data_IF_883643752053
#
_entry.id   IF_883643752053
#
_cell.length_a   1.000
_cell.length_b   1.000
_cell.length_c   1.000
_cell.angle_alpha   90.00
_cell.angle_beta   90.00
_cell.angle_gamma   90.00
#
_symmetry.space_group_name_H-M   'P 1'
#
loop_
_entity.id
_entity.type
_entity.pdbx_description
1 polymer ?
#
# COMPACT_ATOMS: atom_id res chain seq x y z
N UNK A 1 -22.04 8.74 -22.71
CA UNK A 1 -22.96 7.76 -24.11
C UNK A 1 -22.38 6.34 -23.18
N UNK A 2 -23.36 5.59 -22.24
CA UNK A 2 -23.82 4.39 -21.67
C UNK A 2 -22.92 3.53 -22.20
N UNK A 3 -21.71 3.06 -22.64
CA UNK A 3 -21.08 1.43 -22.80
C UNK A 3 -21.75 0.86 -22.39
N UNK A 4 -22.59 -0.25 -22.17
CA UNK A 4 -23.72 -1.24 -21.68
C UNK A 4 -22.29 -2.19 -21.23
N UNK A 5 -21.03 -2.24 -20.05
CA UNK A 5 -20.60 -3.13 -19.96
C UNK A 5 -20.80 -3.34 -18.56
N UNK A 6 -21.28 -4.65 -17.81
CA UNK A 6 -22.32 -5.03 -16.67
C UNK A 6 -21.01 -4.45 -15.83
N UNK A 7 -21.45 -3.82 -14.52
CA UNK A 7 -20.80 -2.95 -13.61
C UNK A 7 -19.86 -4.20 -12.80
N UNK A 8 -18.35 -4.14 -12.88
CA UNK A 8 -17.52 -4.81 -12.41
C UNK A 8 -17.48 -4.93 -10.99
N UNK A 9 -18.27 -4.24 -10.20
CA UNK A 9 -18.93 -3.94 -9.08
C UNK A 9 -19.92 -5.36 -8.31
N UNK A 10 -19.26 -6.44 -8.19
CA UNK A 10 -20.38 -7.66 -8.34
C UNK A 10 -20.03 -8.65 -7.34
N UNK A 11 -18.90 -8.75 -6.32
CA UNK A 11 -18.49 -9.93 -5.64
C UNK A 11 -17.91 -8.95 -4.23
N UNK A 12 -18.39 -9.08 -3.07
CA UNK A 12 -18.31 -8.67 -1.66
C UNK A 12 -17.55 -9.54 -0.95
N UNK A 13 -16.43 -8.91 -0.25
CA UNK A 13 -15.68 -9.51 0.19
C UNK A 13 -14.62 -10.51 -0.39
N UNK A 14 -14.22 -10.41 -1.45
CA UNK A 14 -13.05 -11.39 -2.25
C UNK A 14 -11.73 -10.47 -1.80
N UNK A 15 -10.29 -10.24 -1.81
CA UNK A 15 -9.38 -10.07 -1.83
C UNK A 15 -8.56 -9.81 -3.05
N UNK A 16 -7.48 -9.08 -3.00
CA UNK A 16 -6.40 -9.36 -4.05
C UNK A 16 -5.39 -8.34 -3.03
N UNK A 17 -4.11 -8.85 -3.05
CA UNK A 17 -3.05 -7.86 -2.51
C UNK A 17 -1.88 -7.77 -3.66
N UNK A 18 -1.14 -6.35 -3.27
CA UNK A 18 -0.49 -5.90 -4.20
C UNK A 18 1.01 -6.03 -3.46
N UNK A 19 2.25 -6.06 -3.29
CA UNK A 19 3.76 -6.13 -2.65
C UNK A 19 4.26 -5.03 -3.71
N UNK A 20 5.16 -4.17 -3.29
CA UNK A 20 6.03 -3.39 -3.77
C UNK A 20 7.48 -4.14 -3.16
N UNK A 21 8.43 -4.49 -3.54
CA UNK A 21 10.15 -4.70 -2.99
C UNK A 21 10.68 -4.14 -3.63
N UNK A 22 11.93 -4.02 -2.90
CA UNK A 22 13.17 -3.97 -3.40
C UNK A 22 14.12 -5.27 -3.90
N UNK A 23 14.57 -5.07 -5.07
CA UNK A 23 15.92 -5.81 -5.37
C UNK A 23 17.12 -5.27 -5.33
N UNK A 24 17.87 -6.32 -4.25
CA UNK A 24 19.05 -5.97 -3.34
C UNK A 24 19.68 -7.03 -3.53
N UNK A 25 21.33 -6.12 -3.22
CA UNK A 25 22.16 -7.46 -3.31
C UNK A 25 22.61 -8.16 -2.13
N UNK A 26 23.14 -9.11 -1.97
CA UNK A 26 24.02 -10.24 -1.11
C UNK A 26 24.13 -9.48 0.47
N UNK A 27 24.47 -8.08 0.42
CA UNK A 27 24.37 -7.41 1.75
C UNK A 27 23.43 -6.52 1.65
N UNK A 28 21.86 -6.54 1.23
CA UNK A 28 20.92 -5.40 0.83
C UNK A 28 21.22 -4.56 0.90
N UNK A 29 21.80 -4.02 -0.21
CA UNK A 29 21.89 -2.77 -0.82
C UNK A 29 20.93 -2.57 -2.15
N UNK A 30 19.94 -1.39 -2.64
CA UNK A 30 19.35 -1.60 -3.66
C UNK A 30 20.59 -2.11 -4.98
N UNK A 31 19.97 -2.61 -5.78
CA UNK A 31 20.11 -2.76 -7.16
C UNK A 31 19.16 -2.94 -8.04
N UNK A 32 20.13 -3.06 -9.10
CA UNK A 32 19.18 -2.80 -10.74
C UNK A 32 19.13 -4.49 -11.09
N UNK A 33 17.90 -5.08 -10.52
CA UNK A 33 17.93 -6.47 -11.29
C UNK A 33 16.04 -6.84 -11.38
N UNK A 34 15.54 -5.93 -11.92
CA UNK A 34 13.74 -5.80 -12.12
C UNK A 34 14.07 -6.19 -13.62
N UNK A 35 15.09 -5.95 -14.30
CA UNK A 35 14.69 -6.55 -15.88
C UNK A 35 14.72 -8.01 -16.07
N UNK A 36 16.43 -8.63 -15.20
CA UNK A 36 16.49 -9.99 -15.01
C UNK A 36 15.50 -10.81 -15.03
N UNK A 37 14.70 -10.35 -13.44
CA UNK A 37 13.64 -10.94 -12.93
C UNK A 37 12.56 -11.15 -13.14
N UNK A 38 12.06 -9.78 -14.47
CA UNK A 38 10.77 -10.07 -14.90
C UNK A 38 10.71 -10.44 -15.77
N UNK A 39 11.92 -10.43 -16.87
CA UNK A 39 11.94 -10.32 -18.59
C UNK A 39 12.76 -11.09 -19.33
N UNK A 40 13.88 -11.25 -18.50
CA UNK A 40 15.07 -11.81 -19.05
C UNK A 40 15.53 -13.71 -18.66
N UNK A 41 14.15 -13.85 -17.80
CA UNK A 41 14.39 -15.09 -16.64
C UNK A 41 12.84 -16.07 -17.36
N UNK A 42 13.19 -17.26 -16.88
CA UNK A 42 11.88 -17.96 -16.92
C UNK A 42 10.99 -17.72 -15.49
N UNK A 43 10.05 -17.37 -15.47
CA UNK A 43 9.34 -16.77 -14.38
C UNK A 43 8.46 -18.37 -13.83
N UNK A 44 8.55 -18.54 -12.43
CA UNK A 44 7.69 -19.68 -12.47
C UNK A 44 6.34 -19.34 -12.17
N UNK A 45 5.55 -20.29 -12.54
CA UNK A 45 4.07 -20.37 -12.87
C UNK A 45 3.23 -19.12 -11.30
N UNK A 46 3.82 -19.11 -10.03
CA UNK A 46 3.30 -18.39 -9.25
C UNK A 46 3.38 -17.13 -9.66
N UNK A 47 4.14 -16.75 -10.47
CA UNK A 47 4.80 -15.33 -10.32
C UNK A 47 4.28 -14.87 -11.80
N UNK A 48 4.13 -15.77 -12.75
CA UNK A 48 3.77 -15.30 -14.34
C UNK A 48 2.20 -14.43 -13.75
N UNK A 49 2.30 -13.35 -15.13
CA UNK A 49 1.78 -12.15 -15.13
C UNK A 49 1.26 -11.82 -13.61
N UNK A 50 2.22 -11.75 -12.87
CA UNK A 50 2.00 -11.09 -11.29
C UNK A 50 3.23 -10.72 -10.45
N UNK A 51 4.23 -10.81 -11.49
CA UNK A 51 5.59 -9.75 -11.15
C UNK A 51 5.51 -8.44 -12.06
N UNK A 52 5.54 -7.46 -11.70
CA UNK A 52 5.74 -6.27 -12.77
C UNK A 52 7.08 -5.59 -12.07
N UNK A 53 8.08 -5.05 -12.93
CA UNK A 53 8.75 -3.99 -12.72
C UNK A 53 8.32 -2.84 -12.49
N UNK A 54 8.57 -2.07 -11.59
CA UNK A 54 8.60 -0.27 -11.66
C UNK A 54 9.43 0.81 -12.52
N UNK A 55 9.13 1.94 -12.26
CA UNK A 55 9.87 2.98 -13.03
C UNK A 55 11.56 3.01 -12.26
N UNK A 56 11.67 2.27 -11.13
CA UNK A 56 13.00 2.06 -10.91
C UNK A 56 13.76 0.49 -10.97
N UNK A 57 14.37 0.13 -11.68
CA UNK A 57 15.13 -1.00 -11.83
C UNK A 57 15.58 -1.65 -10.91
N UNK A 58 15.06 -1.15 -9.42
CA UNK A 58 15.55 -1.84 -8.01
C UNK A 58 14.16 -2.26 -8.01
N UNK A 59 12.65 -1.69 -7.81
CA UNK A 59 11.48 -2.08 -7.37
C UNK A 59 10.69 -2.53 -8.62
N UNK A 60 10.51 -3.63 -7.66
CA UNK A 60 9.31 -4.55 -8.65
C UNK A 60 8.06 -4.86 -7.60
N UNK A 61 6.72 -4.88 -8.05
CA UNK A 61 5.87 -5.01 -7.62
C UNK A 61 5.11 -6.67 -7.93
N UNK A 62 4.66 -7.42 -6.74
CA UNK A 62 3.80 -8.38 -7.12
C UNK A 62 2.40 -8.66 -6.79
N UNK A 63 1.59 -8.76 -7.57
CA UNK A 63 -0.20 -9.52 -7.00
C UNK A 63 -0.23 -10.92 -6.71
N UNK A 64 -1.14 -11.13 -5.72
CA UNK A 64 -1.79 -12.61 -5.33
C UNK A 64 -2.94 -12.74 -6.77
N UNK A 65 -2.89 -13.75 -6.24
CA UNK A 65 -4.40 -14.05 -7.45
C UNK A 65 -5.53 -13.59 -6.72
N UNK A 66 -7.02 -13.34 -7.14
CA UNK A 66 -8.17 -13.44 -6.74
C UNK A 66 -7.88 -14.27 -5.48
N UNK A 67 -8.50 -13.58 -4.61
CA UNK A 67 -8.42 -14.51 -3.21
C UNK A 67 -10.02 -14.78 -2.64
N UNK A 68 -10.84 -15.83 -3.29
CA UNK A 68 -12.58 -15.61 -3.13
C UNK A 68 -12.26 -15.63 -1.76
N UNK A 69 -11.79 -16.84 -0.53
CA UNK A 69 -12.16 -16.90 0.58
C UNK A 69 -11.09 -16.16 1.17
N UNK A 70 -10.93 -15.02 1.98
CA UNK A 70 -10.21 -14.50 2.91
C UNK A 70 -9.38 -15.23 3.96
N UNK A 71 -9.95 -16.60 4.31
CA UNK A 71 -9.12 -17.94 5.01
C UNK A 71 -7.63 -18.04 4.59
N UNK A 72 -8.23 -18.35 2.83
CA UNK A 72 -6.79 -18.23 2.17
C UNK A 72 -6.03 -17.16 1.60
N UNK A 73 -5.96 -15.86 2.49
CA UNK A 73 -5.33 -14.58 1.84
C UNK A 73 -3.72 -14.80 2.40
N UNK A 74 -3.24 -15.76 3.78
CA UNK A 74 -2.29 -15.64 3.76
C UNK A 74 -1.55 -16.54 3.47
N UNK A 75 -2.10 -18.08 2.88
CA UNK A 75 -1.13 -18.70 2.15
C UNK A 75 -1.03 -18.03 0.63
N UNK A 76 -1.90 -17.22 0.18
CA UNK A 76 -1.68 -16.49 -1.43
C UNK A 76 -0.54 -15.67 -1.47
N UNK A 77 -0.39 -14.84 0.04
CA UNK A 77 0.72 -13.90 0.13
C UNK A 77 1.88 -14.73 0.26
N UNK A 78 1.93 -15.60 1.37
CA UNK A 78 3.46 -16.28 1.44
C UNK A 78 3.76 -17.19 0.16
N UNK A 79 2.60 -17.55 -0.50
CA UNK A 79 2.83 -18.57 -2.10
C UNK A 79 3.80 -17.58 -3.11
N UNK A 80 3.46 -16.48 -2.83
CA UNK A 80 4.16 -14.99 -3.67
C UNK A 80 5.48 -14.44 -3.51
N UNK A 81 5.30 -14.70 -2.00
CA UNK A 81 6.91 -14.03 -1.11
C UNK A 81 7.68 -15.35 -1.33
N UNK A 82 7.38 -16.38 -1.25
CA UNK A 82 8.05 -17.42 -1.33
C UNK A 82 8.79 -17.58 -2.60
N UNK A 83 8.03 -17.65 -3.56
CA UNK A 83 8.50 -17.55 -5.18
C UNK A 83 9.25 -16.68 -5.82
N UNK A 84 8.73 -15.24 -5.19
CA UNK A 84 9.62 -14.06 -5.52
C UNK A 84 11.03 -14.32 -4.53
N UNK A 85 11.40 -14.68 -3.33
CA UNK A 85 12.58 -15.04 -3.33
C UNK A 85 13.47 -15.80 -3.19
N UNK A 86 12.90 -17.13 -3.70
CA UNK A 86 13.61 -17.74 -4.14
C UNK A 86 14.09 -18.06 -6.19
N UNK A 87 12.93 -17.18 -7.02
CA UNK A 87 13.45 -16.81 -8.05
C UNK A 87 14.22 -15.49 -8.26
N UNK A 88 14.69 -14.56 -7.09
CA UNK A 88 15.62 -13.61 -7.01
C UNK A 88 16.60 -14.31 -6.32
N UNK A 89 17.11 -15.17 -5.59
CA UNK A 89 18.30 -16.26 -5.55
C UNK A 89 18.69 -16.71 -6.46
N UNK A 90 17.66 -17.50 -7.01
CA UNK A 90 18.63 -18.34 -8.21
C UNK A 90 19.00 -17.50 -9.44
N UNK A 91 18.90 -16.18 -9.25
CA UNK A 91 19.71 -14.83 -10.20
C UNK A 91 20.61 -14.25 -9.69
N UNK A 92 20.75 -14.95 -8.11
CA UNK A 92 21.97 -14.04 -7.65
C UNK A 92 21.54 -12.68 -6.73
N UNK A 93 20.39 -12.30 -6.18
CA UNK A 93 19.75 -11.53 -6.27
C UNK A 93 18.78 -11.68 -4.59
N UNK A 94 19.24 -10.71 -3.76
CA UNK A 94 18.10 -11.25 -2.57
C UNK A 94 16.42 -9.90 -2.70
N UNK A 95 16.05 -9.83 -2.00
CA UNK A 95 14.78 -9.13 -1.29
C UNK A 95 14.40 -8.32 -0.36
N UNK A 96 14.19 -7.27 -0.50
CA UNK A 96 13.81 -6.34 1.05
C UNK A 96 12.57 -5.56 0.90
N UNK A 97 11.86 -5.54 2.05
CA UNK A 97 10.54 -4.53 2.10
C UNK A 97 10.49 -3.50 3.00
N UNK A 98 10.60 -2.28 2.55
CA UNK A 98 10.17 -1.09 3.50
C UNK A 98 9.08 -0.02 2.76
N UNK A 99 8.71 1.02 3.31
CA UNK A 99 7.90 2.08 2.58
C UNK A 99 8.84 3.02 1.73
N UNK A 100 10.27 2.70 1.95
CA UNK A 100 11.91 3.17 1.21
C UNK A 100 13.14 2.87 2.15
N UNK A 101 13.89 1.85 0.99
CA UNK A 101 14.60 1.73 0.97
C UNK A 101 15.74 2.56 1.48
N UNK A 102 16.50 2.63 2.84
CA UNK A 102 17.36 3.67 4.12
C UNK A 102 18.41 4.29 2.88
N UNK A 103 19.06 3.14 2.32
CA UNK A 103 20.29 3.01 1.24
C UNK A 103 19.30 3.57 -0.79
N UNK A 104 18.71 3.66 -0.71
CA UNK A 104 18.00 4.00 -1.69
C UNK A 104 18.25 6.01 -2.48
N UNK A 105 19.40 5.71 -3.08
CA UNK A 105 19.75 6.90 -3.58
C UNK A 105 19.18 6.99 -4.83
N UNK A 106 18.01 7.85 -5.09
CA UNK A 106 17.53 7.71 -6.49
C UNK A 106 17.89 8.81 -7.72
N UNK A 107 18.75 9.65 -7.33
CA UNK A 107 19.87 9.89 -7.96
C UNK A 107 21.27 8.69 -9.06
N UNK A 108 21.04 7.62 -8.23
CA UNK A 108 22.51 6.61 -8.29
C UNK A 108 21.64 5.47 -9.31
N UNK A 109 20.17 5.34 -8.88
CA UNK A 109 19.32 4.30 -9.00
C UNK A 109 19.25 3.94 -10.85
N UNK A 110 19.07 2.81 -11.63
CA UNK A 110 18.85 2.72 -12.60
C UNK A 110 17.47 2.77 -13.13
N UNK A 111 16.70 3.25 -14.51
CA UNK A 111 15.54 3.57 -14.61
C UNK A 111 15.08 2.73 -15.76
N UNK A 112 14.20 2.22 -15.78
CA UNK A 112 13.26 1.42 -16.62
C UNK A 112 13.61 2.18 -18.18
N UNK A 113 13.65 1.91 -19.40
CA UNK A 113 13.71 2.75 -20.42
C UNK A 113 12.63 2.02 -21.28
N UNK A 114 11.63 1.57 -21.00
CA UNK A 114 10.18 1.79 -21.44
C UNK A 114 9.50 2.98 -22.46
N UNK A 115 8.77 2.80 -23.52
CA UNK A 115 8.33 3.61 -23.62
C UNK A 115 7.15 4.61 -22.73
N UNK A 116 6.46 3.91 -22.34
CA UNK A 116 5.71 4.30 -21.09
C UNK A 116 6.19 5.01 -20.04
N UNK A 117 7.41 4.31 -19.35
CA UNK A 117 8.10 5.18 -18.30
C UNK A 117 8.51 6.29 -18.86
N UNK A 118 9.26 6.45 -19.98
CA UNK A 118 9.90 8.01 -20.48
C UNK A 118 8.48 9.09 -20.66
N UNK A 119 7.70 8.51 -20.68
CA UNK A 119 6.19 9.22 -21.07
C UNK A 119 5.99 10.04 -19.87
N UNK A 120 5.86 8.82 -18.81
CA UNK A 120 5.49 9.57 -17.69
C UNK A 120 6.83 10.33 -17.27
N UNK A 121 7.78 10.38 -16.75
CA UNK A 121 8.89 11.53 -16.91
C UNK A 121 9.33 12.34 -17.17
N UNK A 122 8.59 12.63 -18.85
CA UNK A 122 8.45 13.47 -19.47
C UNK A 122 7.63 14.75 -19.06
N UNK A 123 6.00 13.96 -18.69
CA UNK A 123 4.73 14.40 -18.01
C UNK A 123 4.80 14.81 -16.99
N UNK A 124 5.79 14.01 -15.83
CA UNK A 124 5.41 14.43 -14.29
C UNK A 124 7.10 15.01 -13.67
N UNK A 125 8.32 15.08 -14.32
CA UNK A 125 9.16 15.25 -14.51
C UNK A 125 9.73 15.28 -12.72
N UNK A 126 10.43 15.88 -12.06
CA UNK A 126 10.72 16.03 -10.93
C UNK A 126 10.49 15.24 -9.78
N UNK A 127 9.04 15.24 -9.69
CA UNK A 127 8.37 14.52 -8.78
C UNK A 127 8.76 12.58 -9.13
N UNK A 128 8.64 12.37 -10.33
CA UNK A 128 8.32 11.53 -10.61
C UNK A 128 9.91 10.57 -10.47
N UNK A 129 10.94 11.61 -11.02
CA UNK A 129 12.29 10.87 -10.85
C UNK A 129 12.96 10.56 -9.60
N UNK A 130 12.11 11.24 -8.42
CA UNK A 130 12.58 10.66 -7.25
C UNK A 130 11.31 9.66 -6.22
N UNK A 131 10.46 9.30 -7.40
CA UNK A 131 9.51 8.35 -6.46
C UNK A 131 10.18 6.74 -6.41
N UNK A 132 10.94 6.20 -5.33
CA UNK A 132 11.51 5.08 -4.88
C UNK A 132 10.53 4.26 -4.08
N UNK A 133 8.87 4.32 -4.03
CA UNK A 133 8.39 4.20 -2.70
C UNK A 133 8.26 2.44 -3.20
N UNK A 134 7.78 1.82 -2.05
CA UNK A 134 7.76 0.65 -1.85
C UNK A 134 6.28 0.46 -0.91
N UNK A 135 4.60 -0.14 -1.49
CA UNK A 135 3.68 -0.22 -0.29
C UNK A 135 2.79 -1.55 -0.12
N UNK A 136 2.30 -1.25 0.38
CA UNK A 136 0.79 -2.76 0.36
C UNK A 136 0.01 -2.25 -0.24
N UNK A 137 -0.93 -2.66 -1.46
CA UNK A 137 -2.35 -2.51 -1.58
C UNK A 137 -3.44 -3.48 -1.47
N UNK A 138 -4.21 -3.40 -0.67
CA UNK A 138 -5.68 -4.67 -0.94
C UNK A 138 -6.88 -3.44 -1.58
N UNK A 139 -7.09 -4.79 -2.28
CA UNK A 139 -8.16 -4.92 -2.92
C UNK A 139 -9.35 -5.83 -2.06
N UNK A 140 -10.05 -4.82 -1.87
CA UNK A 140 -11.79 -5.83 -1.14
C UNK A 140 -12.54 -5.46 -2.21
N UNK A 141 -13.29 -6.66 -2.40
CA UNK A 141 -13.96 -6.38 -3.39
C UNK A 141 -15.73 -6.26 -2.93
N UNK A 142 -16.31 -5.26 -3.74
CA UNK A 142 -17.68 -4.92 -3.18
C UNK A 142 -18.88 -4.93 -4.53
N UNK A 143 -19.93 -5.28 -4.45
CA UNK A 143 -20.76 -6.12 -5.04
C UNK A 143 -22.12 -5.14 -5.55
N UNK A 144 -21.33 -3.44 -5.36
CA UNK A 144 -22.25 -2.30 -5.96
C UNK A 144 -20.97 -1.04 -5.47
N UNK A 145 -21.26 0.18 -6.74
CA UNK A 145 -21.07 0.89 -7.48
C UNK A 145 -21.19 1.86 -6.72
N UNK A 146 -22.15 2.27 -5.88
CA UNK A 146 -22.57 3.50 -5.02
C UNK A 146 -22.09 3.04 -3.57
N UNK A 147 -22.21 1.78 -3.11
CA UNK A 147 -21.42 1.45 -2.13
C UNK A 147 -19.94 1.51 -2.00
N UNK A 148 -19.64 0.66 -3.04
CA UNK A 148 -17.95 1.14 -3.12
C UNK A 148 -17.51 2.60 -3.27
N UNK A 149 -18.42 3.41 -3.58
CA UNK A 149 -17.82 4.96 -3.13
C UNK A 149 -18.41 5.59 -1.98
N UNK A 150 -19.50 4.77 -1.71
CA UNK A 150 -19.61 5.56 0.41
C UNK A 150 -18.86 5.06 0.76
N UNK A 151 -18.39 3.96 0.71
CA UNK A 151 -16.91 2.77 1.44
C UNK A 151 -16.29 3.67 1.24
N UNK A 152 -15.37 3.92 -0.04
CA UNK A 152 -14.26 4.98 -0.29
C UNK A 152 -14.47 5.78 0.45
N UNK A 153 -15.61 6.81 0.72
CA UNK A 153 -15.60 8.35 1.65
C UNK A 153 -15.19 7.72 2.95
N UNK A 154 -16.02 7.24 3.19
CA UNK A 154 -15.95 6.92 5.13
C UNK A 154 -14.83 6.38 5.04
N UNK A 155 -14.22 5.80 4.39
CA UNK A 155 -12.92 4.88 5.04
C UNK A 155 -11.46 5.78 4.85
N UNK A 156 -11.67 7.25 4.64
CA UNK A 156 -11.05 8.57 4.22
C UNK A 156 -10.09 8.65 5.91
N UNK A 157 -11.09 8.64 6.50
CA UNK A 157 -10.49 8.69 8.24
C UNK A 157 -9.50 7.90 8.75
N UNK A 158 -9.98 6.50 8.69
CA UNK A 158 -9.31 5.31 8.98
C UNK A 158 -8.07 5.11 8.04
N UNK A 159 -7.59 5.50 7.26
CA UNK A 159 -6.43 5.21 6.09
C UNK A 159 -4.98 6.13 7.11
N UNK A 160 -5.36 7.09 7.67
CA UNK A 160 -4.00 7.66 8.85
C UNK A 160 -3.84 7.10 9.95
N UNK A 161 -4.70 6.04 10.05
CA UNK A 161 -4.23 4.16 11.30
C UNK A 161 -3.56 3.71 10.58
N UNK A 162 -4.10 2.90 9.43
CA UNK A 162 -3.40 2.35 8.84
C UNK A 162 -1.92 2.30 8.58
N UNK A 163 -1.38 4.29 8.02
CA UNK A 163 -0.20 4.79 7.81
C UNK A 163 0.46 4.56 8.87
N UNK A 164 -0.14 5.06 9.95
CA UNK A 164 0.50 5.32 11.33
C UNK A 164 1.05 3.74 11.43
N UNK A 165 0.26 2.70 12.09
CA UNK A 165 0.54 1.59 12.39
C UNK A 165 1.65 0.82 10.97
N UNK A 166 1.60 0.82 10.12
CA UNK A 166 2.66 0.50 8.90
C UNK A 166 3.76 1.46 8.58
N UNK A 167 4.04 2.25 9.43
CA UNK A 167 5.44 3.32 9.20
C UNK A 167 6.41 2.61 9.29
N UNK A 168 7.46 2.64 7.95
CA UNK A 168 8.76 1.57 7.95
C UNK A 168 9.10 2.17 7.17
N UNK A 169 9.43 3.60 6.77
CA UNK A 169 10.49 4.51 5.95
C UNK A 169 10.95 5.70 6.79
N UNK A 170 11.48 5.55 7.83
CA UNK A 170 12.09 6.92 8.31
C UNK A 170 13.28 7.29 7.45
N UNK A 171 14.09 6.80 6.60
CA UNK A 171 15.20 7.16 5.70
C UNK A 171 14.48 7.40 4.10
N UNK A 172 15.27 8.59 3.88
CA UNK A 172 15.74 8.80 2.35
C UNK A 172 16.79 9.58 1.80
N UNK A 173 16.72 8.35 0.93
CA UNK A 173 18.53 9.15 0.20
C UNK A 173 20.03 8.69 1.55
N UNK A 174 19.76 8.13 2.72
CA UNK A 174 20.50 7.78 3.75
C UNK A 174 20.20 8.67 5.12
N UNK A 175 19.38 9.65 4.93
CA UNK A 175 19.42 10.76 6.01
C UNK A 175 17.81 10.27 6.83
N UNK A 176 18.08 10.67 7.85
CA UNK A 176 16.55 10.63 8.94
C UNK A 176 15.80 11.48 8.36
N UNK A 177 14.47 11.23 7.78
CA UNK A 177 13.65 12.60 7.42
C UNK A 177 13.15 13.31 8.77
N UNK A 178 13.04 12.47 9.76
CA UNK A 178 12.77 12.66 11.20
C UNK A 178 10.83 12.52 11.02
N UNK A 179 10.51 11.86 10.30
CA UNK A 179 9.19 11.32 9.73
C UNK A 179 8.94 9.62 10.21
N UNK A 180 8.47 9.24 10.23
CA UNK A 180 7.53 7.52 10.40
C UNK A 180 7.53 6.61 9.19
N UNK A 181 6.86 7.42 8.23
CA UNK A 181 6.62 7.72 6.93
C UNK A 181 6.80 8.17 6.14
N UNK A 182 8.15 8.18 5.59
CA UNK A 182 8.35 9.73 4.58
C UNK A 182 8.19 8.82 3.38
N UNK A 183 7.83 7.58 3.12
CA UNK A 183 7.37 7.56 1.71
C UNK A 183 6.41 7.72 1.62
N UNK A 184 4.79 8.38 2.48
CA UNK A 184 3.87 9.23 2.14
C UNK A 184 3.93 10.07 1.70
N UNK A 185 5.31 10.96 2.32
CA UNK A 185 5.37 12.57 1.38
C UNK A 185 5.82 12.59 0.29
N UNK A 186 7.04 11.62 -0.11
CA UNK A 186 7.77 11.13 -1.52
C UNK A 186 6.49 11.16 -2.25
N UNK A 187 5.86 9.75 -1.79
CA UNK A 187 4.58 9.51 -3.08
C UNK A 187 3.91 10.72 -3.08
N UNK A 188 2.96 11.86 -2.60
CA UNK A 188 2.58 12.76 -2.67
C UNK A 188 3.14 14.19 -3.11
N UNK A 189 4.11 14.27 -3.30
CA UNK A 189 5.10 14.50 -4.43
C UNK A 189 4.05 14.73 -6.27
N UNK A 190 3.78 13.54 -6.18
CA UNK A 190 3.44 13.35 -7.57
C UNK A 190 2.10 13.40 -8.02
N UNK A 191 1.16 14.20 -9.02
CA UNK A 191 0.06 14.23 -9.26
C UNK A 191 -0.81 13.81 -8.81
N UNK A 192 -2.01 13.77 -8.34
CA UNK A 192 -3.38 13.01 -8.12
C UNK A 192 -3.09 11.62 -7.32
N UNK A 193 -2.10 12.32 -6.44
CA UNK A 193 -1.73 11.45 -5.12
C UNK A 193 -2.04 11.82 -3.95
N UNK A 194 -2.05 11.08 -2.82
CA UNK A 194 -2.85 11.13 -1.28
C UNK A 194 -4.36 10.85 -1.08
N UNK A 195 -4.67 11.75 -0.50
CA UNK A 195 -6.32 11.91 0.01
C UNK A 195 -7.01 12.41 -0.70
N UNK A 196 -7.95 11.41 -1.24
CA UNK A 196 -9.16 11.84 -2.03
C UNK A 196 -9.98 13.10 -1.65
N UNK A 197 -10.61 13.77 -2.29
CA UNK A 197 -11.88 15.25 -1.73
C UNK A 197 -13.00 13.70 -2.33
N UNK A 198 -14.41 13.97 -1.27
CA UNK A 198 -15.20 13.06 -1.44
C UNK A 198 -16.35 13.23 -2.96
N UNK A 199 -16.37 11.67 -3.33
CA UNK A 199 -17.62 12.07 -4.35
C UNK A 199 -18.43 11.54 -4.05
N UNK A 200 -19.42 12.53 -5.02
CA UNK A 200 -21.27 12.16 -3.93
C UNK A 200 -21.74 10.91 -4.33
N UNK A 201 -21.10 10.12 -5.94
CA UNK A 201 -21.66 8.75 -6.53
C UNK A 201 -20.22 8.08 -7.40
N UNK A 202 -20.20 7.05 -7.42
CA UNK A 202 -19.96 6.21 -8.79
C UNK A 202 -19.71 6.60 -9.66
N UNK A 203 -20.82 7.70 -10.19
CA UNK A 203 -21.29 8.41 -11.64
C UNK A 203 -20.33 9.37 -11.55
N UNK A 204 -20.25 10.45 -10.57
CA UNK A 204 -19.29 11.57 -10.55
C UNK A 204 -17.48 10.95 -10.45
N UNK A 205 -17.60 10.04 -9.95
CA UNK A 205 -15.86 9.55 -9.84
C UNK A 205 -15.51 8.99 -11.57
N UNK A 206 -16.39 8.13 -11.58
CA UNK A 206 -16.09 7.97 -13.47
C UNK A 206 -16.51 9.07 -14.03
N UNK A 207 -17.06 9.97 -14.11
CA UNK A 207 -16.80 11.32 -15.14
C UNK A 207 -15.77 12.11 -14.85
N UNK A 208 -15.11 12.10 -13.09
CA UNK A 208 -13.67 12.11 -12.86
C UNK A 208 -12.50 11.68 -13.59
N UNK A 209 -13.09 9.92 -13.60
CA UNK A 209 -11.77 9.46 -14.21
C UNK A 209 -11.62 9.71 -15.66
N UNK A 210 -12.83 9.84 -16.24
CA UNK A 210 -13.08 9.56 -17.92
C UNK A 210 -12.73 11.42 -18.42
N UNK A 211 -12.74 12.75 -17.47
CA UNK A 211 -12.44 13.92 -17.90
C UNK A 211 -11.02 13.57 -17.72
N UNK A 212 -10.09 12.95 -16.65
CA UNK A 212 -8.92 13.06 -16.51
C UNK A 212 -7.92 11.82 -17.86
N UNK A 213 -8.66 11.00 -18.33
CA UNK A 213 -8.07 10.39 -19.34
C UNK A 213 -8.18 11.26 -20.66
N UNK A 214 -9.45 11.96 -21.07
CA UNK A 214 -9.37 12.43 -22.00
C UNK A 214 -9.02 14.10 -22.45
N UNK A 215 -8.53 13.94 -21.39
CA UNK A 215 -7.56 15.62 -20.50
C UNK A 215 -6.17 15.64 -21.38
N UNK A 216 -5.92 13.92 -21.21
CA UNK A 216 -4.65 13.32 -21.26
C UNK A 216 -3.46 14.18 -19.54
N UNK A 217 -4.33 13.71 -18.60
CA UNK A 217 -4.03 13.94 -16.96
C UNK A 217 -3.65 13.08 -16.58
N UNK A 218 -4.26 11.55 -17.35
CA UNK A 218 -3.91 10.40 -16.69
C UNK A 218 -3.53 9.95 -18.47
N UNK A 219 -2.61 8.88 -18.93
CA UNK A 219 -2.50 7.95 -19.50
C UNK A 219 -3.33 6.37 -19.28
N UNK A 220 -3.66 6.29 -17.52
CA UNK A 220 -4.10 5.17 -16.73
C UNK A 220 -4.77 5.25 -15.89
N UNK A 221 -5.74 4.51 -15.82
CA UNK A 221 -7.01 4.55 -14.36
C UNK A 221 -5.76 4.56 -13.37
N UNK A 222 -4.83 3.54 -13.61
CA UNK A 222 -4.26 3.20 -12.12
C UNK A 222 -3.21 4.51 -12.26
N UNK A 223 -2.88 5.65 -12.89
CA UNK A 223 -2.51 7.08 -12.60
C UNK A 223 -3.00 7.60 -11.78
N UNK A 224 -4.56 7.10 -11.03
CA UNK A 224 -4.81 8.04 -10.12
C UNK A 224 -4.57 7.22 -8.57
N UNK A 225 -3.37 7.76 -7.98
CA UNK A 225 -3.01 7.04 -7.18
C UNK A 225 -3.35 7.56 -5.71
N UNK A 226 -4.43 7.88 -5.67
CA UNK A 226 -5.36 7.89 -4.24
C UNK A 226 -4.95 7.33 -3.25
N UNK A 227 -4.75 7.76 -1.96
CA UNK A 227 -4.84 6.54 -0.74
C UNK A 227 -5.98 5.33 -0.41
N UNK A 228 -7.17 6.02 -1.60
CA UNK A 228 -8.11 4.89 -1.31
C UNK A 228 -8.85 5.42 -2.61
N UNK A 229 -9.01 4.22 -3.26
CA UNK A 229 -10.08 4.78 -4.65
C UNK A 229 -11.26 3.02 -4.80
N UNK A 230 -12.25 3.72 -5.65
CA UNK A 230 -13.21 2.23 -6.32
C UNK A 230 -12.06 2.19 -7.34
N UNK A 231 -12.18 0.47 -7.46
CA UNK A 231 -11.28 0.25 -8.79
C UNK A 231 -12.41 -0.05 -9.49
N UNK A 232 -12.61 1.10 -10.83
CA UNK A 232 -13.49 0.55 -11.76
C UNK A 232 -13.47 -0.59 -12.52
N UNK A 233 -12.14 -1.03 -12.45
CA UNK A 233 -12.07 -2.55 -13.37
C UNK A 233 -12.44 -3.76 -12.32
N UNK A 234 -11.86 -3.62 -11.47
CA UNK A 234 -11.95 -4.70 -10.74
C UNK A 234 -13.22 -5.01 -9.84
N UNK A 235 -14.12 -3.95 -9.64
CA UNK A 235 -15.22 -3.98 -8.80
C UNK A 235 -14.79 -4.15 -7.35
N UNK A 236 -13.54 -3.07 -6.95
CA UNK A 236 -13.10 -3.42 -5.23
C UNK A 236 -12.94 -2.16 -5.03
N UNK A 237 -12.77 -1.86 -3.46
CA UNK A 237 -12.59 -0.61 -2.82
C UNK A 237 -10.61 -0.95 -2.53
N UNK A 238 -9.61 -0.32 -3.40
CA UNK A 238 -8.71 -0.34 -2.97
C UNK A 238 -7.83 -0.03 -2.19
N UNK A 239 -7.02 0.27 -1.03
CA UNK A 239 -6.22 1.00 -0.02
C UNK A 239 -5.07 0.68 -0.06
N UNK A 240 -4.41 1.78 -0.57
CA UNK A 240 -2.83 2.09 -0.89
C UNK A 240 -2.32 2.72 0.35
N UNK A 241 -2.78 3.10 1.26
CA UNK A 241 -1.83 3.56 2.42
C UNK A 241 -0.79 3.19 3.17
N UNK A 242 -0.73 1.88 3.44
CA UNK A 242 0.50 1.28 4.41
C UNK A 242 2.18 1.32 3.23
N UNK A 243 2.89 1.38 4.48
CA UNK A 243 4.32 1.49 3.79
C UNK A 243 4.53 -0.57 3.43
N UNK A 244 5.79 -0.52 2.76
CA UNK A 244 6.07 -1.88 2.51
C UNK A 244 6.25 -2.49 3.67
N UNK A 245 6.09 -3.83 3.89
CA UNK A 245 6.53 -4.78 5.27
C UNK A 245 7.33 -5.66 4.85
N UNK A 246 8.52 -6.18 5.84
CA UNK A 246 9.57 -7.02 5.59
C UNK A 246 8.65 -8.53 6.09
N UNK A 247 7.68 -8.67 7.38
CA UNK A 247 7.11 -9.90 7.96
C UNK A 247 6.02 -9.18 7.51
N UNK A 248 5.34 -10.65 6.91
CA UNK A 248 4.30 -10.66 6.31
C UNK A 248 3.11 -10.74 7.33
N UNK A 249 4.02 -11.40 8.14
CA UNK A 249 2.52 -11.52 9.67
C UNK A 249 1.73 -9.74 9.38
N UNK A 250 2.99 -8.96 9.70
CA UNK A 250 2.44 -7.68 9.38
C UNK A 250 1.73 -6.95 8.19
N UNK A 251 2.23 -7.51 6.71
CA UNK A 251 1.07 -7.46 5.86
C UNK A 251 -0.31 -8.06 6.00
N UNK A 252 -0.20 -9.41 6.61
CA UNK A 252 -1.28 -9.88 7.05
C UNK A 252 -2.33 -9.17 8.08
N UNK A 253 -2.22 -8.46 8.99
CA UNK A 253 -2.86 -7.79 9.99
C UNK A 253 -3.12 -6.51 9.30
N UNK A 254 -2.71 -5.89 7.97
CA UNK A 254 -3.58 -4.96 7.73
C UNK A 254 -4.43 -5.54 6.43
N UNK A 255 -3.76 -6.59 5.66
CA UNK A 255 -5.16 -7.01 4.72
C UNK A 255 -6.66 -7.59 5.69
N UNK A 256 -6.42 -8.30 6.68
CA UNK A 256 -7.03 -8.43 7.70
C UNK A 256 -8.16 -6.91 8.14
N UNK A 257 -7.15 -6.21 8.42
CA UNK A 257 -8.22 -5.14 9.15
C UNK A 257 -9.13 -4.13 7.75
N UNK A 258 -8.18 -4.04 6.78
CA UNK A 258 -9.01 -3.70 5.29
C UNK A 258 -10.02 -4.26 4.77
N UNK A 259 -10.16 -5.35 5.01
CA UNK A 259 -11.30 -6.45 4.79
C UNK A 259 -12.11 -5.92 5.79
N UNK A 260 -12.11 -6.41 6.96
CA UNK A 260 -13.24 -6.11 8.10
C UNK A 260 -13.78 -4.71 8.00
N UNK A 261 -12.86 -3.87 7.89
CA UNK A 261 -13.33 -2.60 7.47
C UNK A 261 -14.11 -2.11 6.55
N UNK A 262 -14.03 -2.97 5.64
CA UNK A 262 -14.69 -2.62 4.65
C UNK A 262 -16.08 -3.73 4.47
N UNK A 263 -15.91 -4.50 5.44
CA UNK A 263 -17.18 -5.40 5.37
C UNK A 263 -17.82 -4.58 6.42
N UNK A 264 -17.72 -4.06 7.48
CA UNK A 264 -18.32 -3.47 8.24
C UNK A 264 -18.88 -2.15 7.72
N UNK A 265 -18.55 -1.38 7.07
CA UNK A 265 -18.65 -0.27 6.11
C UNK A 265 -19.64 -0.59 5.28
N UNK A 266 -19.62 -1.94 4.45
CA UNK A 266 -20.43 -2.05 3.51
C UNK A 266 -22.19 -2.54 4.16
N UNK A 267 -22.11 -3.13 5.56
CA UNK A 267 -23.01 -3.31 6.12
C UNK A 267 -23.74 -1.65 6.65
N UNK A 268 -23.18 -1.25 7.34
CA UNK A 268 -23.34 0.52 7.78
C UNK A 268 -24.48 1.12 6.20
N UNK A 269 -23.78 1.06 4.98
CA UNK A 269 -24.24 1.36 4.11
C UNK A 269 -25.82 0.35 3.85
N UNK A 270 -25.91 -0.91 3.78
CA UNK A 270 -27.13 -1.22 3.95
C UNK A 270 -27.90 -0.66 4.95
N UNK A 271 -27.41 -0.49 5.57
CA UNK A 271 -28.19 0.16 7.24
C UNK A 271 -29.20 1.60 6.80
N UNK A 272 -28.47 1.82 5.64
CA UNK A 272 -28.58 3.30 5.67
C UNK A 272 -28.01 4.88 6.15
N UNK A 273 -26.49 4.40 6.74
CA UNK A 273 -26.09 5.29 7.43
C UNK A 273 -25.81 6.61 6.74
N UNK A 274 -25.98 7.75 7.29
CA UNK A 274 -25.40 8.73 6.62
C UNK A 274 -24.04 9.59 6.60
N UNK A 275 -23.53 9.85 5.46
CA UNK A 275 -22.40 10.01 4.87
C UNK A 275 -22.04 10.96 6.12
N UNK A 276 -20.46 10.79 6.21
CA UNK A 276 -19.84 11.64 7.55
C UNK A 276 -19.15 12.87 6.81
N UNK A 277 -19.84 13.97 6.79
CA UNK A 277 -18.99 15.12 6.57
C UNK A 277 -17.78 15.50 7.36
N UNK A 278 -16.37 15.21 6.43
CA UNK A 278 -15.12 15.56 7.11
C UNK A 278 -14.34 16.54 6.05
N UNK A 279 -14.28 17.52 6.05
CA UNK A 279 -13.38 18.51 4.97
C UNK A 279 -11.83 17.31 4.46
N UNK A 280 -11.54 17.43 3.93
CA UNK A 280 -9.94 17.05 3.19
C UNK A 280 -9.00 17.77 3.86
N UNK A 281 -8.88 18.72 4.68
CA UNK A 281 -7.52 19.54 5.15
C UNK A 281 -7.44 18.56 6.16
N UNK A 282 -8.49 18.38 7.00
CA UNK A 282 -8.96 17.36 8.31
C UNK A 282 -8.13 16.18 8.17
N UNK A 283 -8.30 15.42 7.25
CA UNK A 283 -8.30 14.38 6.52
C UNK A 283 -6.42 14.46 6.80
N UNK A 284 -6.04 15.01 5.36
CA UNK A 284 -4.78 15.19 5.43
C UNK A 284 -3.39 15.74 6.72
N UNK A 285 -4.68 16.57 7.57
CA UNK A 285 -3.77 16.44 9.12
C UNK A 285 -3.73 15.81 9.77
N UNK A 286 -4.54 14.54 10.01
CA UNK A 286 -4.52 13.53 10.20
C UNK A 286 -3.12 12.23 9.52
N UNK A 287 -3.34 12.30 8.40
CA UNK A 287 -2.32 11.96 7.59
C UNK A 287 -1.01 12.57 8.20
N UNK A 288 -0.98 13.82 8.09
CA UNK A 288 0.10 14.07 8.39
C UNK A 288 0.87 13.94 10.22
N UNK A 289 -0.36 13.74 10.66
CA UNK A 289 0.03 13.25 11.97
C UNK A 289 0.56 11.82 12.19
N UNK A 290 0.21 10.92 11.11
CA UNK A 290 0.53 9.64 10.72
C UNK A 290 2.03 9.66 10.66
N UNK A 291 2.13 9.91 9.57
CA UNK A 291 3.40 10.31 8.43
C UNK A 291 4.27 10.62 9.85
N UNK A 292 4.03 11.81 10.39
CA UNK A 292 5.39 12.51 11.64
C UNK A 292 5.83 11.67 12.41
N UNK A 293 4.73 10.73 13.24
CA UNK A 293 4.74 10.57 14.66
C UNK A 293 4.32 8.39 14.65
N UNK A 294 3.87 8.32 13.34
CA UNK A 294 3.65 6.45 13.68
C UNK A 294 2.96 6.48 14.77
N UNK A 295 3.16 5.29 15.57
CA UNK A 295 3.08 4.78 16.78
C UNK A 295 2.05 6.10 18.01
N UNK A 296 2.84 6.92 18.00
CA UNK A 296 2.85 8.46 18.74
C UNK A 296 1.53 9.18 18.07
N UNK A 297 0.64 8.14 17.23
CA UNK A 297 -0.17 9.76 16.73
C UNK A 297 -1.28 9.80 17.13
N UNK A 298 -1.57 10.73 17.58
CA UNK A 298 -2.92 11.28 17.85
C UNK A 298 -3.95 11.93 16.49
N UNK A 299 -5.14 11.46 16.78
CA UNK A 299 -5.79 12.00 15.15
C UNK A 299 -7.07 12.78 15.67
N UNK A 300 -7.91 14.12 14.94
CA UNK A 300 -8.83 14.93 14.85
C UNK A 300 -9.85 13.79 15.04
N UNK A 301 -11.04 13.81 15.67
CA UNK A 301 -12.00 12.77 15.99
C UNK A 301 -13.05 13.08 14.70
N UNK A 302 -13.68 11.62 14.27
CA UNK A 302 -14.60 11.91 13.32
C UNK A 302 -15.66 12.99 13.61
N UNK A 303 -16.06 13.03 14.59
CA UNK A 303 -17.13 14.48 14.79
C UNK A 303 -16.82 15.67 14.88
N UNK A 304 -15.28 15.93 14.84
CA UNK A 304 -14.83 17.10 14.68
C UNK A 304 -13.77 17.80 16.50
N UNK A 305 -14.49 16.56 16.96
CA UNK A 305 -14.66 17.48 18.55
C UNK A 305 -13.22 17.04 19.10
N UNK A 306 -12.18 17.66 19.19
CA UNK A 306 -10.72 17.08 19.96
C UNK A 306 -9.76 16.05 19.18
N UNK A 307 -9.55 15.39 19.48
CA UNK A 307 -8.52 14.36 19.40
C UNK A 307 -8.51 12.93 19.85
N UNK A 308 -8.08 11.96 19.27
CA UNK A 308 -8.65 10.59 19.41
C UNK A 308 -6.69 9.92 19.15
N UNK A 309 -6.68 9.11 20.25
CA UNK A 309 -4.92 8.65 20.42
C UNK A 309 -5.20 7.48 19.59
N UNK A 310 -4.06 6.83 18.81
CA UNK A 310 -3.55 6.23 17.94
C UNK A 310 -4.40 4.42 19.38
N UNK A 311 -3.91 4.40 19.65
CA UNK A 311 -4.33 3.48 20.89
C UNK A 311 -5.55 3.31 21.34
N UNK A 312 -6.50 4.20 21.61
CA UNK A 312 -7.85 3.65 21.61
C UNK A 312 -8.46 3.86 20.42
N UNK A 313 -8.13 4.15 19.23
CA UNK A 313 -9.22 3.93 18.08
C UNK A 313 -8.33 2.13 17.92
N UNK A 314 -7.06 1.54 18.08
CA UNK A 314 -6.29 0.63 17.04
C UNK A 314 -7.38 -0.99 18.53
N UNK A 315 -7.30 -0.63 19.74
CA UNK A 315 -7.96 -1.07 20.43
C UNK A 315 -10.06 -1.11 20.08
N UNK A 316 -10.13 -0.22 20.40
CA UNK A 316 -11.77 -0.26 19.98
C UNK A 316 -12.05 -0.67 18.57
N UNK A 317 -11.38 -0.99 17.66
CA UNK A 317 -11.07 -1.54 15.86
C UNK A 317 -10.98 -2.91 16.49
N UNK A 318 -9.99 -3.18 17.02
CA UNK A 318 -9.85 -4.60 17.04
C UNK A 318 -10.63 -5.68 17.73
N UNK A 319 -11.12 -4.92 18.55
CA UNK A 319 -12.38 -5.51 19.42
C UNK A 319 -13.62 -5.56 18.59
N UNK A 320 -13.73 -4.55 17.65
CA UNK A 320 -15.54 -4.27 17.44
C UNK A 320 -15.49 -5.55 15.91
N UNK A 321 -14.55 -4.97 15.07
CA UNK A 321 -13.78 -6.06 13.92
C UNK A 321 -13.37 -7.40 13.94
N UNK A 322 -12.70 -7.61 15.45
CA UNK A 322 -12.33 -8.60 15.35
C UNK A 322 -10.56 -9.15 14.89
N UNK A 323 -10.10 -7.59 14.62
CA UNK A 323 -8.44 -8.25 13.69
C UNK A 323 -7.38 -7.95 14.71
N UNK A 324 -6.95 -8.80 15.70
CA UNK A 324 -5.97 -8.72 17.00
C UNK A 324 -4.92 -7.97 16.20
N UNK A 325 -4.56 -8.39 14.83
CA UNK A 325 -3.30 -8.13 14.21
C UNK A 325 -2.89 -6.52 14.87
N UNK A 326 -3.78 -5.97 14.14
CA UNK A 326 -3.41 -4.67 14.63
C UNK A 326 -3.26 -3.82 15.76
N UNK A 327 -3.57 -4.65 16.93
CA UNK A 327 -3.18 -4.77 17.95
C UNK A 327 -1.68 -5.05 18.36
N UNK A 328 -1.40 -6.22 18.18
CA UNK A 328 -0.43 -6.79 18.10
C UNK A 328 1.10 -5.91 17.46
N UNK A 329 0.75 -5.42 16.18
CA UNK A 329 1.52 -4.40 15.94
C UNK A 329 1.72 -3.42 16.54
N UNK A 330 0.59 -2.44 17.21
CA UNK A 330 0.63 -1.34 18.19
C UNK A 330 1.32 -1.09 19.50
N UNK A 331 1.35 -2.68 20.02
CA UNK A 331 1.91 -2.97 21.33
C UNK A 331 3.47 -3.48 21.01
N UNK A 332 3.89 -3.94 19.61
CA UNK A 332 4.75 -3.93 19.50
C UNK A 332 5.78 -2.75 18.74
N UNK A 333 7.15 -3.55 18.66
CA UNK A 333 8.17 -2.02 17.96
C UNK A 333 7.65 -1.68 16.41
N UNK A 334 7.41 -0.35 16.39
CA UNK A 334 6.93 0.10 14.99
C UNK A 334 7.89 -0.36 14.09
N UNK A 335 8.34 -0.46 12.76
CA UNK A 335 8.83 -0.15 11.40
C UNK A 335 9.54 0.73 11.45
N UNK A 336 9.39 1.64 11.61
CA UNK A 336 10.20 2.71 12.04
C UNK A 336 11.26 2.93 13.39
N UNK A 337 10.53 3.03 14.49
CA UNK A 337 11.80 2.85 15.59
C UNK A 337 12.67 1.69 15.16
N UNK A 338 12.00 0.32 14.97
CA UNK A 338 12.94 -0.50 14.70
C UNK A 338 14.01 -0.13 13.79
N UNK A 339 14.40 0.51 12.65
CA UNK A 339 14.88 0.35 11.58
C UNK A 339 16.05 1.88 12.18
N UNK A 340 15.38 2.89 12.69
CA UNK A 340 16.75 3.64 13.44
C UNK A 340 17.24 2.86 14.47
N UNK A 341 16.36 2.32 15.75
CA UNK A 341 17.53 1.78 16.40
C UNK A 341 18.31 0.56 16.30
N UNK A 342 18.19 -0.26 14.97
CA UNK A 342 19.02 -0.84 14.18
C UNK A 342 20.20 0.19 13.37
N UNK A 343 20.18 1.07 13.51
CA UNK A 343 21.34 1.88 12.58
C UNK A 343 21.63 2.46 13.38
N UNK A 344 21.26 2.73 14.85
CA UNK A 344 22.39 3.33 16.03
C UNK A 344 23.04 2.05 16.71
N UNK A 345 22.45 1.45 16.99
CA UNK A 345 23.16 0.18 17.94
C UNK A 345 23.86 -1.06 17.27
N UNK A 346 23.28 -0.84 15.88
CA UNK A 346 24.19 -2.37 15.08
C UNK A 346 24.66 -2.01 13.82
N UNK A 347 24.31 -0.88 13.30
CA UNK A 347 25.06 0.22 12.22
C UNK A 347 23.91 -0.59 11.10
N UNK A 348 24.39 0.05 10.15
CA UNK A 348 23.66 0.06 8.37
C UNK A 348 23.29 -1.48 8.04
N UNK A 349 24.57 -2.40 8.09
CA UNK A 349 24.45 -3.77 7.32
C UNK A 349 23.12 -4.18 8.61
N UNK A 350 23.25 -4.28 9.88
CA UNK A 350 21.75 -4.85 10.47
C UNK A 350 20.88 -4.15 9.98
N UNK A 351 20.65 -3.46 10.12
CA UNK A 351 18.95 -2.40 9.19
C UNK A 351 19.19 -2.98 7.99
N UNK A 352 19.77 -2.86 6.83
CA UNK A 352 19.84 -3.77 5.69
C UNK A 352 19.23 -5.11 5.58
N UNK A 353 19.71 -6.32 6.97
CA UNK A 353 19.39 -7.79 6.62
C UNK A 353 18.16 -7.89 7.09
N UNK A 354 17.52 -6.93 8.65
CA UNK A 354 16.48 -6.40 8.69
C UNK A 354 15.39 -6.11 8.22
N UNK A 355 15.17 -5.91 6.50
CA UNK A 355 14.52 -5.87 6.09
C UNK A 355 14.17 -6.99 4.86
N UNK A 356 15.14 -7.63 5.01
CA UNK A 356 15.19 -8.83 3.54
C UNK A 356 13.96 -9.83 4.32
N UNK A 357 13.32 -10.16 2.58
CA UNK A 357 12.97 -11.09 2.69
C UNK A 357 13.37 -12.63 3.32
N UNK A 358 12.40 -13.55 3.77
CA UNK A 358 12.87 -14.60 4.22
C UNK A 358 12.02 -15.89 3.60
N UNK A 359 12.32 -16.85 3.34
CA UNK A 359 11.16 -18.31 2.98
C UNK A 359 10.58 -18.71 3.98
N UNK A 360 9.36 -18.83 3.95
CA UNK A 360 8.57 -18.74 5.28
C UNK A 360 7.46 -20.02 4.99
N UNK A 361 7.49 -21.11 6.12
CA UNK A 361 6.22 -21.92 5.74
C UNK A 361 4.68 -21.38 6.20
N UNK A 362 4.13 -21.75 5.11
CA UNK A 362 3.12 -21.81 5.50
C UNK A 362 2.44 -22.10 7.34
N UNK A 363 2.39 -21.39 8.72
CA UNK A 363 2.01 -22.68 9.47
C UNK A 363 0.44 -21.92 9.72
N UNK A 364 -0.06 -23.25 9.87
CA UNK A 364 -1.63 -23.39 10.04
C UNK A 364 -1.61 -22.33 11.22
N UNK A 365 -2.44 -21.24 11.58
CA UNK A 365 -2.87 -20.84 12.66
C UNK A 365 -3.78 -21.80 13.66
N UNK A 366 -2.94 -21.96 15.09
CA UNK A 366 -3.80 -22.56 15.91
C UNK A 366 -5.62 -22.06 15.42
N UNK A 367 -6.46 -22.78 15.77
CA UNK A 367 -7.92 -22.45 15.46
C UNK A 367 -7.80 -21.61 16.68
#
# INVERSE_FOLDING_TARGET
>A
MDTGTESPFTRLGTLGVEEEFYVVDDAGRPTAGSDELVYESDLPPVLDDRIDHELFKTVIETRTRLIEDPEHAREAVLEVRNALVEHAREHGFEVAAAGLHPLAKWRELERAEKPRYRAQLDRIQYPQHRNTTAGVHVHVGVDDGEKAMWIANEIRWHLPIMLALSANSPYWNGYDTGLASARAKIFEGLPNTGMPTAFESIEEYRGFEAQMLETDSISDRGELWFDVRPHTEYGTVEIRAPDGQADPDRTMAFVEYAHALVLDLAERYEDGESKTEMRRELLDENKWRATRHGHDASFIARDGDGTVDLEEVVYRDADRLGVDGIREIYEGESGSQRQRRLRDEAGVDALCDALQLRVQQAASRRM
#
